data_IF_169067927860
#
_entry.id   IF_169067927860
#
_cell.length_a   1.000
_cell.length_b   1.000
_cell.length_c   1.000
_cell.angle_alpha   90.00
_cell.angle_beta   90.00
_cell.angle_gamma   90.00
#
_symmetry.space_group_name_H-M   'P 1'
#
loop_
_entity.id
_entity.type
_entity.pdbx_description
1 polymer ?
#
# COMPACT_ATOMS: atom_id res chain seq x y z
N UNK A 1 21.80 10.16 -10.94
CA UNK A 1 20.37 10.72 -11.72
C UNK A 1 20.35 8.93 -12.57
N UNK A 2 21.05 9.02 -13.35
CA UNK A 2 21.20 7.22 -14.36
C UNK A 2 21.00 6.15 -13.42
N UNK A 3 21.83 5.99 -12.73
CA UNK A 3 21.89 4.92 -11.71
C UNK A 3 21.39 4.99 -10.53
N UNK A 4 20.79 5.99 -10.08
CA UNK A 4 19.66 5.99 -9.22
C UNK A 4 18.53 5.32 -9.34
N UNK A 5 18.12 6.00 -11.02
CA UNK A 5 16.85 5.37 -11.04
C UNK A 5 17.05 3.62 -11.36
N UNK A 6 18.42 3.42 -12.19
CA UNK A 6 18.58 1.58 -12.18
C UNK A 6 18.78 0.88 -10.78
N UNK A 7 18.97 1.86 -10.00
CA UNK A 7 19.08 0.98 -8.55
C UNK A 7 17.80 0.88 -8.17
N UNK A 8 16.41 1.65 -8.23
CA UNK A 8 15.44 1.40 -7.68
C UNK A 8 14.58 0.69 -8.33
N UNK A 9 14.60 0.78 -9.40
CA UNK A 9 13.98 -0.67 -10.67
C UNK A 9 14.12 -1.32 -10.60
N UNK A 10 15.45 -2.25 -9.80
CA UNK A 10 15.59 -3.17 -9.49
C UNK A 10 15.14 -3.67 -7.96
N UNK A 11 15.31 -2.56 -7.33
CA UNK A 11 14.41 -3.21 -6.11
C UNK A 11 13.23 -3.41 -6.31
N UNK A 12 12.44 -2.79 -6.97
CA UNK A 12 10.63 -3.42 -7.28
C UNK A 12 10.87 -4.08 -7.98
N UNK A 13 11.18 -4.73 -8.91
CA UNK A 13 11.62 -6.05 -9.52
C UNK A 13 11.62 -7.07 -8.61
N UNK A 14 12.53 -7.09 -7.61
CA UNK A 14 13.20 -8.09 -6.51
C UNK A 14 12.39 -8.18 -5.49
N UNK A 15 11.56 -7.43 -5.39
CA UNK A 15 10.21 -7.03 -4.37
C UNK A 15 9.00 -7.83 -4.93
N UNK A 16 8.44 -7.90 -6.21
CA UNK A 16 7.86 -8.45 -6.97
C UNK A 16 7.99 -9.84 -7.00
N UNK A 17 9.30 -10.51 -7.40
CA UNK A 17 9.86 -11.40 -7.46
C UNK A 17 9.39 -12.42 -6.44
N UNK A 18 10.16 -11.78 -5.00
CA UNK A 18 9.52 -12.37 -3.42
C UNK A 18 8.20 -12.08 -3.15
N UNK A 19 6.89 -11.40 -3.61
CA UNK A 19 5.82 -11.75 -3.58
C UNK A 19 5.17 -13.02 -4.17
N UNK A 20 5.72 -12.93 -5.38
CA UNK A 20 5.59 -13.90 -6.13
C UNK A 20 5.58 -15.87 -5.62
N UNK A 21 7.40 -15.75 -5.18
CA UNK A 21 7.42 -17.01 -4.84
C UNK A 21 6.91 -16.97 -3.18
N UNK A 22 6.50 -16.43 -2.56
CA UNK A 22 5.29 -16.72 -1.65
C UNK A 22 4.18 -16.85 -1.65
N UNK A 23 3.25 -16.59 -3.21
CA UNK A 23 1.97 -16.69 -3.38
C UNK A 23 1.95 -18.41 -4.10
N UNK A 24 3.04 -18.57 -4.47
CA UNK A 24 3.70 -19.98 -4.77
C UNK A 24 3.47 -20.86 -4.09
N UNK A 25 4.21 -20.50 -2.73
CA UNK A 25 5.09 -21.06 -1.14
C UNK A 25 3.19 -21.55 -1.01
N UNK A 26 2.21 -20.89 -0.83
CA UNK A 26 1.00 -20.82 -0.34
C UNK A 26 0.52 -21.84 -1.15
N UNK A 27 0.48 -21.47 -2.37
CA UNK A 27 -0.04 -22.51 -3.30
C UNK A 27 0.47 -23.89 -2.85
N UNK A 28 1.31 -24.33 -2.88
CA UNK A 28 1.91 -25.57 -2.08
C UNK A 28 1.39 -25.85 -0.97
N UNK A 29 1.01 -24.69 -0.21
CA UNK A 29 0.62 -25.24 1.47
C UNK A 29 -0.54 -25.48 1.43
N UNK A 30 -1.52 -25.34 0.75
CA UNK A 30 -2.77 -25.21 0.59
C UNK A 30 -3.38 -24.39 0.99
N UNK A 31 -2.66 -23.03 1.46
CA UNK A 31 -3.34 -22.00 1.73
C UNK A 31 -3.53 -20.56 1.01
N UNK A 32 -3.37 -21.26 -0.53
CA UNK A 32 -3.55 -20.04 -1.65
C UNK A 32 -5.61 -19.65 -1.90
N UNK A 33 -5.42 -18.30 -1.62
CA UNK A 33 -6.72 -17.70 -1.80
C UNK A 33 -7.51 -17.97 0.06
N UNK A 34 -6.85 -17.81 0.75
CA UNK A 34 -7.01 -17.35 2.26
C UNK A 34 -5.94 -15.98 2.69
N UNK A 35 -7.28 -15.26 3.27
CA UNK A 35 -6.81 -14.08 3.74
C UNK A 35 -5.40 -14.43 4.70
N UNK A 36 -4.34 -14.01 5.15
CA UNK A 36 -3.58 -14.08 6.24
C UNK A 36 -3.92 -13.12 7.87
N UNK A 37 -4.77 -12.74 7.59
CA UNK A 37 -5.28 -11.32 8.49
C UNK A 37 -6.67 -12.17 9.22
N UNK A 38 -7.50 -12.31 8.48
CA UNK A 38 -8.69 -12.89 8.87
C UNK A 38 -9.27 -14.64 8.13
N UNK A 39 -7.97 -15.11 7.81
CA UNK A 39 -8.26 -16.15 7.58
C UNK A 39 -9.52 -16.97 6.55
N UNK A 40 -10.61 -15.71 5.83
CA UNK A 40 -10.94 -15.74 5.10
C UNK A 40 -10.65 -16.06 3.93
N UNK A 41 -11.95 -16.13 2.57
CA UNK A 41 -11.38 -16.75 1.41
C UNK A 41 -11.37 -14.76 0.09
N UNK A 42 -10.31 -15.28 -0.01
CA UNK A 42 -9.99 -14.14 -0.65
C UNK A 42 -10.60 -13.92 -2.31
N UNK A 43 -11.18 -12.88 -2.93
CA UNK A 43 -12.43 -12.99 -3.61
C UNK A 43 -11.70 -13.32 -5.34
N UNK A 44 -11.98 -14.82 -6.17
CA UNK A 44 -11.15 -14.76 -7.37
C UNK A 44 -10.88 -13.38 -8.34
N UNK A 45 -11.51 -12.67 -8.19
CA UNK A 45 -11.20 -11.16 -8.91
C UNK A 45 -10.45 -10.93 -8.29
N UNK A 46 -9.73 -10.78 -7.47
CA UNK A 46 -8.88 -9.75 -6.59
C UNK A 46 -7.37 -10.56 -6.91
N UNK A 47 -7.64 -12.25 -7.03
CA UNK A 47 -6.68 -13.04 -7.44
C UNK A 47 -6.08 -13.08 -8.84
N UNK A 48 -7.16 -13.02 -10.30
CA UNK A 48 -6.97 -12.97 -11.01
C UNK A 48 -6.52 -11.38 -11.43
N UNK A 49 -6.62 -10.50 -10.77
CA UNK A 49 -5.58 -9.15 -11.38
C UNK A 49 -4.18 -9.28 -10.62
N UNK A 50 -4.49 -9.74 -9.37
CA UNK A 50 -3.15 -9.76 -8.27
C UNK A 50 -3.20 -11.18 -8.12
N UNK A 51 -2.16 -12.04 -8.45
CA UNK A 51 -2.09 -13.56 -8.11
C UNK A 51 -1.69 -13.46 -7.08
N UNK A 52 -0.69 -12.68 -6.64
CA UNK A 52 -0.15 -12.51 -5.05
C UNK A 52 -0.52 -11.65 -4.13
N UNK A 53 -1.92 -11.50 -4.13
CA UNK A 53 -2.54 -10.95 -2.76
C UNK A 53 -2.56 -12.33 -1.67
N UNK A 54 -2.04 -11.40 -0.59
CA UNK A 54 -2.44 -11.92 0.66
C UNK A 54 -2.79 -11.71 1.47
N UNK A 55 -3.85 -10.23 1.37
CA UNK A 55 -4.68 -10.00 1.95
C UNK A 55 -5.96 -10.15 0.88
N UNK A 56 -7.54 -10.18 2.27
CA UNK A 56 -8.47 -10.12 1.60
C UNK A 56 -9.32 -8.73 1.61
N UNK A 57 -9.91 -7.82 0.59
CA UNK A 57 -10.32 -6.36 0.29
C UNK A 57 -10.74 -5.41 1.68
N UNK A 58 -11.01 -6.53 2.40
CA UNK A 58 -11.81 -5.70 3.98
C UNK A 58 -10.76 -5.77 4.68
N UNK A 59 -9.86 -6.78 5.02
CA UNK A 59 -8.40 -6.28 5.47
C UNK A 59 -7.39 -5.32 5.24
N UNK A 60 -6.97 -5.34 3.62
CA UNK A 60 -6.55 -4.58 3.21
C UNK A 60 -7.11 -2.80 3.17
N UNK A 61 -8.55 -2.58 3.15
CA UNK A 61 -8.95 -1.74 2.96
C UNK A 61 -9.19 -0.77 5.29
N UNK A 62 -8.79 -1.58 6.00
CA UNK A 62 -8.50 -1.82 7.31
C UNK A 62 -7.45 -1.21 7.34
N UNK A 63 -6.34 -1.60 6.54
CA UNK A 63 -5.10 -1.16 6.81
C UNK A 63 -4.77 -0.16 6.41
N UNK A 64 -5.31 -0.05 5.16
CA UNK A 64 -5.19 1.63 4.24
C UNK A 64 -5.63 2.45 5.23
N UNK A 65 -7.04 2.68 5.70
CA UNK A 65 -7.85 3.17 6.60
C UNK A 65 -7.19 3.86 7.75
N UNK A 66 -6.09 2.69 8.82
CA UNK A 66 -5.18 2.54 10.09
C UNK A 66 -4.05 3.62 9.25
N UNK A 67 -3.58 3.59 8.05
CA UNK A 67 -2.10 3.82 7.71
C UNK A 67 -2.84 5.16 6.97
N UNK A 68 -3.64 5.77 6.66
CA UNK A 68 -3.74 6.50 5.76
C UNK A 68 -4.58 7.98 6.50
N UNK A 69 -3.97 8.41 7.81
CA UNK A 69 -4.44 9.60 8.27
C UNK A 69 -3.38 10.18 8.80
N UNK A 70 -2.33 10.65 8.68
CA UNK A 70 -2.13 11.76 9.39
C UNK A 70 -2.85 12.39 10.15
N UNK A 71 -3.36 12.67 11.25
CA UNK A 71 -4.69 12.98 11.61
C UNK A 71 -4.60 14.62 11.89
N UNK A 72 -4.38 15.27 10.88
CA UNK A 72 -4.93 16.74 10.28
C UNK A 72 -6.49 16.38 10.18
N UNK A 73 -7.67 16.76 10.59
CA UNK A 73 -8.17 16.95 10.38
C UNK A 73 -9.06 17.89 9.71
N UNK A 74 -8.24 18.36 8.38
CA UNK A 74 -8.32 19.07 7.73
C UNK A 74 -9.59 19.01 6.18
N UNK A 75 -10.81 19.64 6.86
CA UNK A 75 -11.70 19.43 5.44
C UNK A 75 -11.21 20.08 4.26
N UNK A 76 -10.62 19.21 3.62
CA UNK A 76 -9.92 19.61 2.30
C UNK A 76 -11.01 20.09 1.31
N UNK A 77 -12.24 19.93 1.38
CA UNK A 77 -12.71 20.95 0.87
C UNK A 77 -12.91 22.26 0.96
N UNK A 78 -11.85 22.66 2.13
CA UNK A 78 -11.67 24.76 2.81
C UNK A 78 -10.75 24.74 1.92
N UNK A 79 -10.11 23.86 1.24
CA UNK A 79 -8.83 24.67 0.73
C UNK A 79 -9.26 24.93 -0.69
N UNK A 80 -10.26 24.72 -1.13
CA UNK A 80 -11.26 25.13 -2.64
C UNK A 80 -12.16 26.57 -2.00
N UNK A 81 -12.58 26.57 -0.94
CA UNK A 81 -13.05 27.53 -0.31
C UNK A 81 -12.37 28.69 0.45
N UNK A 82 -12.02 29.38 -0.78
CA UNK A 82 -11.48 30.83 -0.16
C UNK A 82 -11.35 31.27 1.44
N UNK A 83 -9.71 30.98 1.93
CA UNK A 83 -9.50 31.43 3.22
C UNK A 83 -7.97 31.19 3.50
N UNK A 84 -6.83 31.82 3.22
CA UNK A 84 -5.64 31.32 3.54
C UNK A 84 -5.52 31.22 5.01
N UNK A 85 -4.83 30.62 5.84
CA UNK A 85 -4.24 30.86 6.42
C UNK A 85 -2.58 30.23 6.00
N UNK A 86 -1.89 31.61 6.12
CA UNK A 86 -0.74 31.18 5.78
C UNK A 86 -0.03 30.29 6.73
N UNK A 87 -0.10 28.87 6.63
CA UNK A 87 0.97 28.02 7.64
C UNK A 87 2.46 27.89 6.55
N UNK A 88 2.81 28.93 7.05
CA UNK A 88 4.70 28.58 6.94
C UNK A 88 4.68 27.48 7.36
N UNK A 89 5.17 26.37 6.42
CA UNK A 89 5.94 25.26 6.62
C UNK A 89 7.36 25.50 6.52
N UNK A 90 8.12 25.25 7.54
CA UNK A 90 9.22 25.57 7.35
C UNK A 90 10.05 24.20 6.62
N UNK A 91 11.04 24.84 5.99
CA UNK A 91 11.82 23.74 5.73
C UNK A 91 12.48 22.82 6.62
N UNK A 92 12.87 23.15 7.96
CA UNK A 92 13.38 23.02 9.10
C UNK A 92 12.42 21.56 9.52
N UNK A 93 10.94 21.43 8.90
CA UNK A 93 9.95 20.56 9.99
C UNK A 93 9.89 19.08 8.89
N UNK A 94 10.67 19.34 8.18
CA UNK A 94 10.93 17.70 7.01
C UNK A 94 12.39 17.49 7.26
N UNK A 95 11.92 16.58 8.13
CA UNK A 95 13.17 15.69 8.65
C UNK A 95 13.83 14.30 7.43
N UNK A 96 14.88 14.75 6.62
CA UNK A 96 14.80 13.86 5.94
C UNK A 96 16.26 13.30 5.93
#
# INVERSE_FOLDING_TARGET
VQDEISSTLAEVESRELASIEVALERMRAGKYGLCEICNGKIPLARLNALPYATSCIECQRATESAGGGIGYGGDWSRVLDGGAVDVDVSFSDLDV
#
